data_IF_088590696532
#
_entry.id   IF_088590696532
#
_cell.length_a   1.000
_cell.length_b   1.000
_cell.length_c   1.000
_cell.angle_alpha   90.00
_cell.angle_beta   90.00
_cell.angle_gamma   90.00
#
_symmetry.space_group_name_H-M   'P 1'
#
loop_
_entity.id
_entity.type
_entity.pdbx_description
1 polymer ?
#
# COMPACT_ATOMS: atom_id res chain seq x y z
N UNK A 1 -8.76 -17.02 6.09
CA UNK A 1 -7.82 -15.16 6.06
C UNK A 1 -8.44 -14.07 6.23
N UNK A 2 -7.79 -13.89 7.70
CA UNK A 2 -8.27 -12.38 8.42
C UNK A 2 -7.16 -11.42 8.04
N UNK A 3 -7.59 -9.86 7.37
CA UNK A 3 -6.99 -9.07 7.06
C UNK A 3 -6.74 -8.53 8.86
N UNK A 4 -5.59 -8.00 9.02
CA UNK A 4 -5.48 -7.19 10.48
C UNK A 4 -5.96 -6.27 10.37
N UNK A 5 -6.48 -5.34 11.55
CA UNK A 5 -6.77 -4.06 11.87
C UNK A 5 -6.27 -3.44 11.28
N UNK A 6 -5.01 -3.16 11.35
CA UNK A 6 -4.12 -2.08 10.49
C UNK A 6 -4.11 -2.49 9.19
N UNK A 7 -4.13 -3.44 8.61
CA UNK A 7 -4.83 -3.64 7.22
C UNK A 7 -6.06 -2.74 6.88
N UNK A 8 -7.15 -3.11 7.36
CA UNK A 8 -7.95 -2.75 7.59
C UNK A 8 -8.49 -1.42 7.18
N UNK A 9 -7.45 -0.76 8.35
CA UNK A 9 -7.52 0.49 8.24
C UNK A 9 -7.24 1.29 7.40
N UNK A 10 -5.78 0.97 6.89
CA UNK A 10 -5.31 1.59 6.01
C UNK A 10 -6.23 1.48 4.61
N UNK A 11 -6.61 0.37 4.16
CA UNK A 11 -7.92 0.07 2.57
C UNK A 11 -8.86 1.30 3.06
N UNK A 12 -9.39 1.00 4.52
CA UNK A 12 -10.61 2.14 4.79
C UNK A 12 -10.22 3.26 4.34
N UNK A 13 -9.54 4.01 5.04
CA UNK A 13 -8.71 5.11 4.91
C UNK A 13 -8.23 5.37 3.45
N UNK A 14 -7.99 4.94 3.23
CA UNK A 14 -7.56 5.29 1.05
C UNK A 14 -8.88 5.41 0.63
N UNK A 15 -10.08 4.50 1.01
CA UNK A 15 -11.09 4.96 -0.27
C UNK A 15 -11.73 6.47 0.55
N UNK A 16 -11.68 6.57 1.50
CA UNK A 16 -12.46 7.39 2.65
C UNK A 16 -11.70 8.89 2.37
N UNK A 17 -10.30 8.86 1.99
CA UNK A 17 -9.62 9.84 1.22
C UNK A 17 -9.76 10.27 -0.21
N UNK A 18 -10.33 9.28 -1.03
CA UNK A 18 -10.21 9.18 -2.18
C UNK A 18 -12.33 10.14 -2.55
N UNK A 19 -12.84 9.42 -1.69
CA UNK A 19 -13.92 10.36 -1.57
C UNK A 19 -13.86 11.88 -1.45
N UNK A 20 -13.41 11.59 -0.08
CA UNK A 20 -13.16 13.06 0.84
C UNK A 20 -12.74 14.35 -0.55
N UNK A 21 -11.50 14.08 -1.37
CA UNK A 21 -10.87 14.79 -2.52
C UNK A 21 -12.06 14.61 -3.36
N UNK A 22 -13.22 14.07 -3.28
CA UNK A 22 -13.68 13.79 -4.90
C UNK A 22 -13.34 13.24 -6.01
N UNK A 23 -12.03 12.61 -5.96
CA UNK A 23 -11.66 11.59 -6.62
C UNK A 23 -12.75 10.36 -7.46
N UNK A 24 -12.52 10.32 -8.37
CA UNK A 24 -13.24 9.11 -9.02
C UNK A 24 -12.84 8.13 -9.22
N UNK A 25 -11.90 7.49 -8.68
CA UNK A 25 -10.98 6.13 -8.56
C UNK A 25 -10.11 6.45 -7.37
N UNK A 26 -9.71 5.02 -6.59
CA UNK A 26 -8.91 4.97 -5.37
C UNK A 26 -7.80 3.81 -6.35
N UNK A 27 -6.73 4.53 -5.89
CA UNK A 27 -5.58 3.60 -6.57
C UNK A 27 -4.52 3.17 -5.88
N UNK A 28 -3.65 2.40 -6.14
CA UNK A 28 -2.70 2.11 -5.73
C UNK A 28 -1.89 2.89 -4.44
N UNK A 29 -2.03 4.49 -5.45
CA UNK A 29 -0.97 5.28 -4.88
C UNK A 29 -1.52 6.14 -3.13
N UNK A 30 -3.32 5.65 -3.18
CA UNK A 30 -3.65 6.08 -2.38
C UNK A 30 -3.57 5.31 -0.77
N UNK A 31 -3.22 3.65 -1.23
CA UNK A 31 -2.58 2.80 -0.41
C UNK A 31 -1.55 3.31 0.14
N UNK A 32 -0.47 3.34 -0.92
CA UNK A 32 0.93 4.04 -0.37
C UNK A 32 0.74 5.28 0.51
N UNK A 33 -0.23 5.76 0.01
CA UNK A 33 0.24 7.60 1.24
C UNK A 33 -0.48 6.96 2.69
N UNK A 34 -1.45 6.16 2.97
CA UNK A 34 -2.01 5.30 3.88
C UNK A 34 -0.34 4.49 4.89
N UNK A 35 -0.07 3.87 4.19
CA UNK A 35 1.26 2.73 4.45
C UNK A 35 2.18 3.84 4.74
N UNK A 36 2.50 4.58 4.08
CA UNK A 36 3.55 5.29 4.59
C UNK A 36 3.51 6.12 5.93
N UNK A 37 2.09 6.39 6.26
CA UNK A 37 2.11 7.11 7.32
C UNK A 37 1.52 6.30 8.88
N UNK A 38 1.53 4.80 8.15
CA UNK A 38 1.74 4.04 9.38
C UNK A 38 3.18 3.76 10.11
N UNK A 39 3.54 3.83 11.74
CA UNK A 39 4.86 4.06 12.02
C UNK A 39 5.65 2.72 12.20
N UNK A 40 4.81 1.55 12.01
CA UNK A 40 5.63 0.78 11.23
C UNK A 40 6.35 0.16 9.96
N UNK A 41 5.92 0.86 9.17
CA UNK A 41 5.87 1.00 7.73
C UNK A 41 7.22 2.15 7.66
N UNK A 42 6.83 3.48 8.04
CA UNK A 42 7.72 4.48 8.22
C UNK A 42 8.81 4.68 8.55
N UNK A 43 8.74 3.93 9.66
CA UNK A 43 10.04 3.29 10.92
C UNK A 43 11.35 2.36 9.22
N UNK A 44 10.36 1.44 8.69
CA UNK A 44 11.34 0.79 8.42
C UNK A 44 11.88 1.25 6.78
N UNK A 45 10.77 1.93 6.42
CA UNK A 45 11.49 2.34 4.89
C UNK A 45 12.45 3.71 5.42
N UNK A 46 12.41 4.38 6.60
CA UNK A 46 13.47 5.18 6.75
C UNK A 46 14.94 4.22 7.23
N UNK A 47 14.98 3.26 7.72
CA UNK A 47 15.71 2.21 7.82
C UNK A 47 16.40 2.09 6.71
N UNK A 48 15.82 1.99 5.67
CA UNK A 48 16.22 1.30 3.98
C UNK A 48 16.61 2.78 3.64
N UNK A 49 16.57 3.61 3.95
CA UNK A 49 17.34 5.04 3.34
C UNK A 49 16.12 5.79 2.47
N UNK A 50 14.75 5.75 2.90
CA UNK A 50 13.57 5.81 1.85
C UNK A 50 13.50 7.45 2.13
N UNK A 51 13.52 8.25 0.89
CA UNK A 51 13.15 9.58 0.78
C UNK A 51 11.78 9.72 1.15
N UNK A 52 10.80 9.79 2.48
CA UNK A 52 9.68 9.71 2.53
C UNK A 52 8.64 10.95 2.18
N UNK A 53 9.76 12.20 2.22
CA UNK A 53 9.24 13.38 1.21
C UNK A 53 9.26 13.45 0.21
N UNK A 54 9.85 12.78 -0.11
CA UNK A 54 9.93 12.96 -1.73
C UNK A 54 8.84 11.70 -2.33
N UNK A 55 8.69 10.79 -1.65
CA UNK A 55 7.81 9.60 -1.96
C UNK A 55 6.25 10.06 -1.74
N UNK A 56 5.88 10.60 -0.73
CA UNK A 56 4.72 11.57 -0.37
C UNK A 56 4.70 12.38 -1.73
N UNK A 57 5.28 13.57 -2.19
CA UNK A 57 5.12 14.89 -2.97
C UNK A 57 4.76 13.87 -4.27
N UNK A 58 5.04 12.80 -4.40
CA UNK A 58 5.19 12.19 -5.86
C UNK A 58 3.98 11.70 -5.91
N UNK A 59 3.42 10.80 -4.75
CA UNK A 59 2.03 10.42 -4.54
C UNK A 59 1.35 11.69 -4.79
N UNK A 60 1.27 12.74 -4.29
CA UNK A 60 0.41 13.78 -4.13
C UNK A 60 -0.10 14.48 -5.43
N UNK A 61 1.43 14.36 -5.90
CA UNK A 61 1.19 15.39 -7.17
C UNK A 61 0.28 14.48 -8.31
N UNK A 62 0.54 12.73 -8.31
CA UNK A 62 -0.32 11.62 -8.49
C UNK A 62 -1.25 11.92 -8.57
N UNK A 63 -1.68 11.86 -7.41
CA UNK A 63 -3.02 11.65 -6.51
C UNK A 63 -4.04 13.53 -7.38
N UNK A 64 -3.29 14.52 -7.21
CA UNK A 64 -4.24 16.00 -8.03
C UNK A 64 -4.51 15.59 -9.40
N UNK A 65 -3.46 15.07 -10.34
CA UNK A 65 -4.14 14.69 -11.49
C UNK A 65 -5.27 13.89 -12.37
N UNK A 66 -5.95 13.03 -10.67
CA UNK A 66 -7.30 12.15 -10.59
C UNK A 66 -8.25 12.68 -11.25
N UNK A 67 -9.16 12.47 -12.26
CA UNK A 67 -9.85 13.17 -12.27
C UNK A 67 -11.17 13.21 -11.37
N UNK A 68 -12.08 14.24 -11.21
CA UNK A 68 -12.74 14.41 -10.04
C UNK A 68 -14.46 13.70 -10.64
N UNK A 69 -15.43 13.19 -9.29
CA UNK A 69 -16.45 13.08 -9.52
C UNK A 69 -17.77 13.95 -9.10
N UNK A 70 -17.04 14.96 -8.36
CA UNK A 70 -17.79 15.80 -7.77
C UNK A 70 -18.77 16.00 -9.16
N UNK A 71 -20.07 16.06 -8.09
CA UNK A 71 -21.32 16.07 -9.33
C UNK A 71 -21.46 14.71 -10.20
N UNK A 72 -20.99 13.74 -10.08
CA UNK A 72 -21.02 12.39 -11.22
C UNK A 72 -21.78 11.93 -9.89
N UNK A 73 -22.93 10.79 -10.86
CA UNK A 73 -23.78 10.02 -10.12
C UNK A 73 -23.01 8.83 -10.01
N UNK A 74 -21.87 8.59 -9.86
CA UNK A 74 -21.06 7.02 -9.84
C UNK A 74 -20.15 7.58 -8.35
N UNK A 75 -20.51 6.74 -7.56
CA UNK A 75 -19.10 6.90 -6.54
C UNK A 75 -18.07 6.65 -6.65
N UNK A 76 -17.09 6.91 -5.97
CA UNK A 76 -15.65 6.47 -6.43
C UNK A 76 -15.30 5.03 -6.33
N UNK A 77 -14.67 4.22 -7.35
CA UNK A 77 -14.43 3.08 -7.81
C UNK A 77 -12.94 2.68 -7.60
N UNK A 78 -12.37 0.86 -7.10
CA UNK A 78 -11.29 0.54 -7.26
C UNK A 78 -10.85 0.42 -8.40
N UNK A 79 -10.19 0.65 -8.70
CA UNK A 79 -9.09 0.72 -10.45
C UNK A 79 -8.43 -0.95 -10.18
N UNK A 80 -8.84 -1.08 -11.50
CA UNK A 80 -7.74 -2.92 -11.12
C UNK A 80 -6.44 -3.16 -10.56
N UNK A 81 -5.74 -2.11 -10.76
CA UNK A 81 -4.45 -2.19 -10.00
C UNK A 81 -4.75 -2.02 -8.59
N UNK A 82 -5.51 -1.65 -8.20
CA UNK A 82 -5.69 -0.84 -6.58
C UNK A 82 -5.98 -2.87 -6.30
N UNK A 83 -7.25 -3.70 -6.94
CA UNK A 83 -7.91 -4.73 -6.73
C UNK A 83 -6.61 -5.43 -7.06
N UNK A 84 -5.25 -5.27 -7.78
CA UNK A 84 -4.44 -6.59 -7.91
C UNK A 84 -3.52 -6.40 -6.68
N UNK A 85 -2.92 -5.50 -6.11
CA UNK A 85 -2.52 -4.96 -4.85
C UNK A 85 -3.07 -5.86 -3.44
N UNK A 86 -4.38 -5.80 -4.05
CA UNK A 86 -5.57 -6.42 -2.44
C UNK A 86 -4.71 -8.45 -2.77
N UNK A 87 -5.27 -8.38 -4.09
CA UNK A 87 -5.06 -9.84 -4.53
C UNK A 87 -4.05 -10.33 -4.39
N UNK A 88 -3.11 -9.85 -5.00
CA UNK A 88 -1.15 -10.09 -4.69
C UNK A 88 -1.28 -10.27 -2.89
N UNK A 89 -1.31 -9.64 -2.52
CA UNK A 89 -1.50 -9.26 -0.37
C UNK A 89 -1.90 -10.79 -0.22
N UNK A 90 -3.08 -10.98 -0.41
CA UNK A 90 -3.96 -12.46 -0.48
C UNK A 90 -3.66 -13.59 -0.43
N UNK A 91 -2.76 -13.57 -1.98
CA UNK A 91 -2.13 -15.01 -1.84
C UNK A 91 -1.29 -14.99 -1.98
N UNK A 92 -0.26 -13.91 -1.26
CA UNK A 92 0.82 -14.36 -0.51
C UNK A 92 0.84 -14.89 0.64
N UNK A 93 -0.38 -13.97 0.93
CA UNK A 93 -0.31 -14.91 3.33
C UNK A 93 -0.81 -16.33 2.72
N UNK A 94 -1.63 -16.53 1.88
CA UNK A 94 -2.34 -18.16 1.53
C UNK A 94 -0.93 -19.12 1.24
N UNK A 95 0.27 -18.66 0.29
CA UNK A 95 0.68 -19.52 -0.16
C UNK A 95 2.22 -19.40 0.95
N UNK A 96 2.44 -18.41 2.18
CA UNK A 96 2.82 -18.28 3.27
C UNK A 96 2.45 -19.38 4.12
N UNK A 97 0.75 -19.76 3.81
CA UNK A 97 0.37 -20.51 4.99
C UNK A 97 -0.05 -19.72 6.35
N UNK A 98 -0.22 -18.35 6.56
CA UNK A 98 -0.52 -17.65 7.47
C UNK A 98 -2.15 -16.81 7.37
N UNK A 99 -2.28 -16.48 8.66
CA UNK A 99 -3.96 -16.88 9.01
C UNK A 99 -4.58 -15.03 8.50
N UNK A 100 -3.17 -13.88 9.34
CA UNK A 100 -3.46 -13.00 8.97
C UNK A 100 -2.48 -11.86 7.74
N UNK A 101 -3.26 -10.87 7.17
CA UNK A 101 -2.48 -10.07 6.57
C UNK A 101 -2.29 -9.16 6.82
N UNK A 102 -0.71 -9.05 6.95
CA UNK A 102 -0.19 -8.12 7.48
C UNK A 102 -0.08 -6.69 6.78
N UNK A 103 0.61 -5.73 7.51
CA UNK A 103 1.46 -4.78 6.72
C UNK A 103 1.88 -4.97 5.47
N UNK A 104 3.14 -5.77 5.84
CA UNK A 104 4.21 -5.81 4.85
C UNK A 104 3.67 -6.11 4.08
N UNK A 105 2.86 -7.43 4.19
CA UNK A 105 2.29 -8.03 2.94
C UNK A 105 1.89 -7.20 2.12
N UNK A 106 0.83 -6.05 2.56
CA UNK A 106 0.40 -5.17 1.82
C UNK A 106 1.47 -4.14 0.90
N UNK A 107 2.25 -3.66 1.88
CA UNK A 107 3.63 -3.26 1.32
C UNK A 107 4.25 -4.39 0.37
N UNK A 108 4.55 -5.21 0.21
CA UNK A 108 5.17 -5.95 -0.53
C UNK A 108 4.52 -6.13 -1.95
N UNK A 109 3.04 -6.60 -1.61
CA UNK A 109 2.04 -6.52 -2.84
C UNK A 109 2.28 -5.21 -3.53
N UNK A 110 2.21 -3.35 -2.96
CA UNK A 110 2.09 -2.85 -3.70
C UNK A 110 3.39 -2.42 -4.15
N UNK A 111 4.78 -3.10 -3.62
CA UNK A 111 5.81 -2.36 -4.64
C UNK A 111 5.94 -3.80 -5.91
N UNK A 112 4.64 -5.15 -5.65
CA UNK A 112 5.08 -5.59 -6.41
C UNK A 112 4.21 -5.31 -7.84
N UNK A 113 3.48 -4.19 -7.67
CA UNK A 113 2.82 -3.53 -8.64
C UNK A 113 3.23 -2.57 -9.66
N UNK A 114 4.51 -2.70 -10.39
CA UNK A 114 5.72 -2.51 -10.74
C UNK A 114 5.00 -1.58 -11.91
N UNK A 115 3.63 -1.19 -12.08
CA UNK A 115 3.95 -0.59 -13.28
C UNK A 115 3.06 0.71 -12.78
N UNK A 116 2.94 0.74 -11.15
CA UNK A 116 2.06 1.97 -10.67
C UNK A 116 3.15 2.86 -10.45
N UNK A 117 3.11 4.02 -10.21
CA UNK A 117 3.70 5.26 -9.32
C UNK A 117 4.42 5.27 -8.00
N UNK A 118 3.03 4.69 -7.32
CA UNK A 118 3.76 4.39 -6.05
C UNK A 118 4.87 3.01 -5.89
N UNK A 119 5.04 1.89 -6.57
CA UNK A 119 6.15 1.12 -6.63
C UNK A 119 7.51 1.97 -6.88
N UNK A 120 6.75 2.88 -7.92
CA UNK A 120 8.63 3.42 -8.58
C UNK A 120 8.60 4.52 -7.84
N UNK A 121 7.77 4.96 -7.10
CA UNK A 121 7.75 6.38 -6.39
C UNK A 121 8.66 5.81 -5.36
N UNK A 122 8.51 4.57 -4.59
CA UNK A 122 8.92 4.65 -3.33
C UNK A 122 10.80 3.83 -3.69
N UNK A 123 10.41 2.78 -5.05
CA UNK A 123 12.09 2.05 -5.42
C UNK A 123 12.93 3.52 -5.67
N UNK A 124 12.78 3.99 -6.33
CA UNK A 124 13.45 5.12 -6.92
C UNK A 124 13.88 6.13 -5.63
N UNK A 125 13.04 6.32 -4.95
CA UNK A 125 13.63 7.49 -3.42
C UNK A 125 14.16 6.15 -2.19
N UNK A 126 14.43 4.95 -2.48
CA UNK A 126 15.18 4.19 -1.52
C UNK A 126 16.58 3.95 -1.98
N UNK A 127 17.32 4.35 -0.82
CA UNK A 127 18.76 4.03 -0.77
C UNK A 127 19.43 2.32 -1.02
N UNK A 128 18.90 1.67 -0.44
CA UNK A 128 18.91 0.29 -0.24
C UNK A 128 17.27 -0.47 -0.58
N UNK A 129 17.17 -0.18 -1.96
CA UNK A 129 15.84 -1.31 -2.11
C UNK A 129 15.94 -2.75 -1.94
N UNK A 130 17.04 -3.60 -2.26
CA UNK A 130 17.68 -5.07 -1.60
C UNK A 130 17.32 -5.42 -0.82
N UNK A 131 16.84 -4.21 0.66
CA UNK A 131 16.70 -4.73 1.79
C UNK A 131 14.89 -5.36 1.83
N UNK A 132 13.90 -4.81 0.56
CA UNK A 132 12.72 -5.86 0.85
C UNK A 132 12.69 -6.69 0.28
N UNK A 133 13.87 -7.23 -0.70
CA UNK A 133 14.05 -9.15 -0.62
C UNK A 133 13.80 -9.45 0.62
N UNK A 134 14.69 -9.00 1.84
CA UNK A 134 15.07 -9.36 2.64
C UNK A 134 13.52 -9.89 3.66
N UNK A 135 12.67 -8.97 3.74
CA UNK A 135 11.23 -8.74 4.00
C UNK A 135 10.27 -9.57 3.73
N UNK A 136 10.67 -10.48 2.27
CA UNK A 136 9.67 -11.20 1.48
C UNK A 136 9.90 -12.92 2.85
N UNK A 137 10.66 -12.73 3.09
CA UNK A 137 11.50 -14.46 4.33
C UNK A 137 11.33 -13.56 5.54
N UNK A 138 10.84 -12.47 6.07
CA UNK A 138 11.17 -11.70 7.50
C UNK A 138 10.01 -12.88 8.13
N UNK A 139 9.65 -13.04 9.41
CA UNK A 139 8.92 -13.77 10.29
C UNK A 139 8.56 -13.01 11.55
N UNK A 140 7.73 -12.01 11.73
CA UNK A 140 8.24 -11.69 12.86
C UNK A 140 7.86 -12.34 14.51
N UNK A 141 7.94 -12.60 15.32
CA UNK A 141 7.73 -13.55 16.35
C UNK A 141 6.62 -13.00 17.26
N UNK A 142 5.91 -12.42 17.05
CA UNK A 142 4.78 -11.53 17.47
C UNK A 142 3.39 -11.95 16.08
N UNK A 143 3.53 -12.40 15.08
CA UNK A 143 2.78 -13.13 13.84
C UNK A 143 2.27 -14.41 14.63
N UNK A 144 1.38 -14.56 14.35
CA UNK A 144 0.02 -15.62 15.07
C UNK A 144 0.74 -16.82 13.57
N UNK A 145 1.23 -17.86 14.17
CA UNK A 145 1.36 -19.03 13.20
C UNK A 145 -0.07 -19.72 13.03
N UNK A 146 -0.16 -19.66 11.41
CA UNK A 146 -1.00 -20.25 10.96
C UNK A 146 -1.19 -21.75 11.36
N UNK A 147 -2.10 -22.01 12.30
CA UNK A 147 -2.62 -23.22 12.81
C UNK A 147 -3.22 -24.16 11.73
#
# INVERSE_FOLDING_TARGET
MTLSDDVEGVLHRAFVAAREAGHAIVTPEHIALELIAEDEVGTYLARCGTDLVAVESRLREYLGRIKSNVGAEVDTQATPSFQRVVTTAIQRTRTDRREYLMLRDLFLALIDERGSTASVAILEATREPLAFEELRTYRSAEEPDAA
#
